data_IF_661464695813
#
_entry.id   IF_661464695813
#
_cell.length_a   1.000
_cell.length_b   1.000
_cell.length_c   1.000
_cell.angle_alpha   90.00
_cell.angle_beta   90.00
_cell.angle_gamma   90.00
#
_symmetry.space_group_name_H-M   'P 1'
#
loop_
_entity.id
_entity.type
_entity.pdbx_description
1 polymer ?
#
# COMPACT_ATOMS: atom_id res chain seq x y z
N UNK A 1 12.09 -22.85 16.70
CA UNK A 1 11.26 -21.38 16.61
C UNK A 1 11.59 -20.96 15.05
N UNK A 2 10.44 -20.96 14.49
CA UNK A 2 10.11 -20.88 12.75
C UNK A 2 10.78 -19.21 12.68
N UNK A 3 11.75 -18.79 11.70
CA UNK A 3 12.28 -17.46 11.79
C UNK A 3 11.60 -17.32 10.24
N UNK A 4 10.53 -16.01 10.59
CA UNK A 4 9.92 -15.96 9.15
C UNK A 4 10.35 -13.83 8.83
N UNK A 5 10.04 -13.86 7.60
CA UNK A 5 10.45 -12.92 6.82
C UNK A 5 9.48 -11.78 7.47
N UNK A 6 9.39 -10.32 7.89
CA UNK A 6 8.65 -9.31 8.33
C UNK A 6 8.74 -8.88 7.29
N UNK A 7 6.74 -8.19 6.42
CA UNK A 7 6.99 -7.01 5.76
C UNK A 7 5.84 -6.60 7.00
N UNK A 8 6.11 -5.12 6.69
CA UNK A 8 5.30 -3.87 7.21
C UNK A 8 4.52 -2.65 6.39
N UNK A 9 3.76 -2.40 6.76
CA UNK A 9 2.73 -1.53 5.62
C UNK A 9 3.08 0.02 6.94
N UNK A 10 3.80 0.70 6.35
CA UNK A 10 3.98 2.04 6.96
C UNK A 10 3.15 3.23 6.47
N UNK A 11 3.46 3.28 5.34
CA UNK A 11 2.28 4.38 4.19
C UNK A 11 2.61 5.70 4.60
N UNK A 12 3.15 6.47 5.31
CA UNK A 12 3.69 7.31 6.07
C UNK A 12 5.15 7.96 6.53
N UNK A 13 5.46 9.08 6.14
CA UNK A 13 7.00 9.26 7.10
C UNK A 13 6.58 10.18 8.27
N UNK A 14 5.23 10.29 8.10
CA UNK A 14 4.74 11.38 9.81
C UNK A 14 3.29 10.67 10.14
N UNK A 15 3.42 10.78 11.61
CA UNK A 15 2.19 10.51 12.58
C UNK A 15 0.95 11.21 11.88
N UNK A 16 0.63 12.57 11.39
CA UNK A 16 -0.16 13.39 10.68
C UNK A 16 -1.29 12.81 9.52
N UNK A 17 -0.08 12.48 8.97
CA UNK A 17 -0.37 11.72 7.40
C UNK A 17 -0.86 10.34 7.67
N UNK A 18 -0.07 9.34 8.93
CA UNK A 18 -0.49 7.89 9.27
C UNK A 18 -1.84 7.86 9.72
N UNK A 19 -2.34 8.90 10.23
CA UNK A 19 -3.21 8.91 11.21
C UNK A 19 -4.55 8.68 10.35
N UNK A 20 -4.33 9.91 9.29
CA UNK A 20 -5.68 9.66 8.28
C UNK A 20 -5.71 8.28 7.19
N UNK A 21 -3.86 7.85 6.52
CA UNK A 21 -4.17 7.12 5.81
C UNK A 21 -4.21 5.45 6.37
N UNK A 22 -3.67 5.18 7.85
CA UNK A 22 -3.75 4.14 8.26
C UNK A 22 -4.02 4.09 9.69
N UNK A 23 -5.55 4.67 10.18
CA UNK A 23 -5.97 5.00 11.81
C UNK A 23 -5.62 4.20 12.82
N UNK A 24 -4.84 3.04 12.42
CA UNK A 24 -4.58 1.88 13.90
C UNK A 24 -3.14 3.04 13.84
N UNK A 25 -2.69 3.93 13.32
CA UNK A 25 -1.76 4.97 14.00
C UNK A 25 -1.66 5.40 15.27
N UNK A 26 -3.14 5.98 15.48
CA UNK A 26 -3.65 6.57 16.55
C UNK A 26 -3.27 5.67 17.93
N UNK A 27 -3.71 4.79 17.90
CA UNK A 27 -3.04 3.44 18.83
C UNK A 27 -2.02 3.41 19.29
N UNK A 28 -1.08 3.34 18.34
CA UNK A 28 0.64 3.01 17.68
C UNK A 28 1.00 3.37 16.83
N UNK A 29 1.66 4.65 17.36
CA UNK A 29 2.31 5.57 16.43
C UNK A 29 3.74 5.12 16.03
N UNK A 30 3.90 5.53 15.13
CA UNK A 30 5.46 5.18 14.03
C UNK A 30 6.38 4.97 15.04
N UNK A 31 6.74 5.60 16.01
CA UNK A 31 7.80 5.25 16.80
C UNK A 31 7.65 4.02 17.75
N UNK A 32 6.44 3.98 18.47
CA UNK A 32 5.89 2.59 19.13
C UNK A 32 6.00 1.27 17.93
N UNK A 33 5.53 1.68 16.90
CA UNK A 33 5.53 0.88 15.99
C UNK A 33 6.51 0.45 15.44
N UNK A 34 7.62 1.23 15.30
CA UNK A 34 9.08 0.94 14.74
C UNK A 34 9.88 0.26 15.58
N UNK A 35 9.79 0.80 16.65
CA UNK A 35 10.54 0.18 17.97
C UNK A 35 9.88 -1.79 18.56
N UNK A 36 8.81 -1.71 17.95
CA UNK A 36 8.46 -3.19 17.54
C UNK A 36 8.99 -3.88 16.84
N UNK A 37 9.19 -3.18 15.60
CA UNK A 37 10.51 -3.95 14.51
C UNK A 37 11.46 -4.04 14.86
N UNK A 38 12.54 -2.93 15.24
CA UNK A 38 13.77 -3.21 16.00
C UNK A 38 13.47 -4.77 17.05
N UNK A 39 12.96 -4.49 17.70
CA UNK A 39 12.86 -5.79 18.72
C UNK A 39 12.73 -7.31 18.49
N UNK A 40 11.72 -6.83 17.09
CA UNK A 40 11.61 -8.30 16.34
C UNK A 40 13.14 -8.53 15.39
N UNK A 41 13.37 -7.61 14.75
CA UNK A 41 15.03 -7.77 14.35
C UNK A 41 16.42 -8.30 14.91
N UNK A 42 15.81 -7.59 16.39
CA UNK A 42 16.68 -8.18 17.04
C UNK A 42 16.97 -9.78 17.13
N UNK A 43 16.30 -10.45 17.24
CA UNK A 43 15.71 -12.02 17.62
C UNK A 43 16.12 -12.70 16.01
N UNK A 44 15.12 -12.24 15.10
CA UNK A 44 15.38 -12.35 13.47
C UNK A 44 16.09 -12.46 12.75
N UNK A 45 16.79 -13.10 12.12
CA UNK A 45 17.81 -13.31 11.16
C UNK A 45 16.94 -13.45 9.58
N UNK A 46 15.83 -13.73 9.82
CA UNK A 46 15.21 -13.67 8.40
C UNK A 46 15.07 -12.79 6.99
N UNK A 47 14.97 -12.88 6.21
CA UNK A 47 15.41 -11.94 5.05
C UNK A 47 16.79 -11.15 5.13
N UNK A 48 17.84 -12.26 5.98
CA UNK A 48 19.34 -11.14 6.00
C UNK A 48 18.96 -9.96 7.13
N UNK A 49 18.44 -10.23 8.23
CA UNK A 49 18.31 -9.59 9.47
C UNK A 49 17.46 -8.05 8.94
N UNK A 50 16.63 -7.97 7.90
CA UNK A 50 16.07 -6.79 7.13
C UNK A 50 14.62 -6.68 7.50
N UNK A 51 13.77 -5.58 7.62
CA UNK A 51 11.94 -5.96 7.00
C UNK A 51 11.92 -5.19 5.97
N UNK A 52 10.91 -5.68 5.33
CA UNK A 52 10.21 -4.65 3.60
C UNK A 52 9.17 -3.64 4.74
N UNK A 53 9.43 -2.76 4.39
CA UNK A 53 8.76 -1.60 4.23
C UNK A 53 7.72 -1.28 3.01
N UNK A 54 6.78 -1.93 3.33
CA UNK A 54 5.72 -1.35 1.92
C UNK A 54 5.14 0.27 1.92
N UNK A 55 5.27 0.43 1.26
CA UNK A 55 4.66 1.71 1.11
C UNK A 55 4.12 2.46 -0.45
N UNK A 56 2.41 2.86 0.21
CA UNK A 56 1.53 2.74 -1.38
C UNK A 56 1.51 4.65 -1.24
N UNK A 57 1.79 4.94 -2.44
CA UNK A 57 2.42 6.50 -2.82
C UNK A 57 1.07 6.99 -2.93
N UNK A 58 0.23 7.99 -2.50
CA UNK A 58 -1.08 8.53 -2.59
C UNK A 58 -0.74 10.03 -3.75
N UNK A 59 -1.09 10.39 -4.65
CA UNK A 59 -0.78 12.03 -5.33
C UNK A 59 -1.51 12.62 -4.48
N UNK A 60 -0.18 13.58 -4.12
CA UNK A 60 0.28 14.98 -3.32
C UNK A 60 -0.67 14.49 -2.17
N UNK A 61 -0.32 13.22 -1.50
CA UNK A 61 -1.04 13.14 0.03
C UNK A 61 0.46 12.62 0.74
N UNK A 62 1.36 12.24 0.22
CA UNK A 62 2.86 11.51 1.12
C UNK A 62 3.51 11.14 -0.22
N UNK A 63 3.58 11.47 -1.41
CA UNK A 63 4.49 11.11 -2.26
C UNK A 63 5.37 12.77 -2.77
N UNK A 64 5.65 13.31 -1.71
CA UNK A 64 6.82 14.90 -1.54
C UNK A 64 7.99 14.42 -1.96
N UNK A 65 9.16 14.84 -2.89
CA UNK A 65 10.59 14.84 -2.12
C UNK A 65 11.21 15.05 -0.66
N UNK A 66 10.35 16.37 0.13
CA UNK A 66 10.62 16.29 1.44
C UNK A 66 9.74 14.81 2.05
N UNK A 67 8.81 14.60 2.19
CA UNK A 67 8.64 13.56 2.58
C UNK A 67 9.57 11.82 2.54
N UNK A 68 10.21 11.72 1.41
CA UNK A 68 11.45 10.91 1.22
C UNK A 68 12.36 11.40 1.78
N UNK A 69 12.43 12.23 2.25
CA UNK A 69 13.83 12.59 3.18
C UNK A 69 13.30 12.31 4.61
N UNK A 70 11.84 12.80 4.69
CA UNK A 70 11.45 12.35 6.10
C UNK A 70 11.47 11.12 6.36
N UNK A 71 10.87 9.96 5.61
CA UNK A 71 11.10 8.43 5.54
C UNK A 71 12.18 8.10 5.70
N UNK A 72 13.24 8.22 4.74
CA UNK A 72 14.69 8.18 5.41
C UNK A 72 15.20 8.55 6.51
N UNK A 73 14.80 9.66 7.40
CA UNK A 73 15.15 9.86 8.63
C UNK A 73 14.56 8.90 9.34
N UNK A 74 13.25 8.98 9.42
CA UNK A 74 12.39 7.92 10.28
C UNK A 74 12.70 6.67 10.30
N UNK A 75 13.45 5.95 9.23
CA UNK A 75 13.46 4.64 9.03
C UNK A 75 15.65 4.15 9.49
N UNK A 76 16.15 5.37 9.54
CA UNK A 76 17.84 5.00 9.07
C UNK A 76 17.77 4.32 10.61
N UNK A 77 17.57 4.23 11.37
CA UNK A 77 17.52 2.72 12.44
C UNK A 77 17.27 1.55 12.37
N UNK A 78 16.52 1.73 11.57
CA UNK A 78 15.64 0.35 10.84
C UNK A 78 16.11 -0.27 9.91
N UNK A 79 17.06 -1.54 10.09
CA UNK A 79 17.57 -2.27 8.92
C UNK A 79 16.27 -2.63 7.98
N UNK A 80 16.10 -2.16 6.57
CA UNK A 80 15.32 -2.32 5.96
C UNK A 80 15.44 -2.09 4.34
N UNK A 81 14.50 -2.69 3.58
CA UNK A 81 14.53 -2.58 2.38
C UNK A 81 12.61 -1.80 1.67
N UNK A 82 12.70 -1.24 1.09
CA UNK A 82 11.56 -0.09 0.88
C UNK A 82 10.90 -1.11 -0.70
N UNK A 83 9.45 -1.13 -0.62
CA UNK A 83 8.64 -1.34 -1.92
C UNK A 83 8.28 0.08 -2.04
N UNK A 84 7.60 0.81 -3.34
CA UNK A 84 6.95 2.21 -3.09
C UNK A 84 5.85 1.20 -4.21
N UNK A 85 5.07 1.91 -3.67
CA UNK A 85 3.48 1.16 -4.80
C UNK A 85 2.64 2.21 -5.13
N UNK A 86 3.16 2.42 -6.23
CA UNK A 86 2.21 3.41 -7.02
C UNK A 86 0.65 2.87 -6.70
N UNK A 87 -0.33 3.79 -5.79
CA UNK A 87 -1.88 3.76 -5.97
C UNK A 87 -2.27 3.62 -7.26
N UNK A 88 -2.97 2.32 -7.12
CA UNK A 88 -4.24 2.36 -8.24
C UNK A 88 -5.31 2.74 -8.41
N UNK A 89 -5.99 4.00 -8.92
CA UNK A 89 -7.00 4.36 -8.37
C UNK A 89 -8.36 3.17 -9.11
N UNK A 90 -9.38 3.33 -8.70
CA UNK A 90 -10.47 3.03 -9.07
C UNK A 90 -11.93 3.75 -8.36
N UNK A 91 -12.93 3.98 -9.94
CA UNK A 91 -14.44 4.81 -9.64
C UNK A 91 -14.54 4.81 -8.36
N UNK A 92 -14.16 6.43 -7.88
CA UNK A 92 -14.87 6.37 -6.55
C UNK A 92 -13.80 6.32 -5.86
N UNK A 93 -12.32 6.31 -5.98
CA UNK A 93 -11.12 6.40 -5.02
C UNK A 93 -10.85 8.02 -4.57
N UNK A 94 -10.97 7.96 -3.00
CA UNK A 94 -10.49 9.09 -2.59
C UNK A 94 -9.30 9.42 -3.15
N UNK A 95 -8.09 8.83 -3.74
CA UNK A 95 -6.83 9.09 -3.89
C UNK A 95 -6.31 8.86 -5.41
N UNK A 96 -5.61 9.73 -5.59
CA UNK A 96 -5.07 9.48 -7.30
C UNK A 96 -3.66 9.05 -6.96
N UNK A 97 -2.87 8.57 -8.40
CA UNK A 97 -1.58 7.84 -8.38
C UNK A 97 -0.99 8.91 -8.99
N UNK A 98 0.23 8.73 -7.97
CA UNK A 98 1.34 9.62 -7.84
C UNK A 98 1.88 9.69 -9.42
N UNK A 99 2.68 10.36 -10.07
CA UNK A 99 2.92 10.57 -11.55
C UNK A 99 4.22 9.64 -11.33
N UNK A 100 4.75 9.25 -12.29
CA UNK A 100 6.22 8.09 -12.73
C UNK A 100 6.93 9.32 -12.32
N UNK A 101 7.56 10.64 -12.19
CA UNK A 101 8.05 11.54 -12.26
C UNK A 101 8.45 12.15 -11.02
N UNK A 102 6.96 11.77 -9.46
CA UNK A 102 7.36 11.98 -8.54
C UNK A 102 7.96 10.67 -7.64
N UNK A 103 6.92 9.43 -8.79
CA UNK A 103 7.85 8.19 -8.12
C UNK A 103 9.63 8.37 -8.30
N UNK A 104 9.72 8.56 -9.66
CA UNK A 104 10.96 7.85 -9.42
C UNK A 104 12.09 9.30 -8.57
N UNK A 105 11.45 10.84 -8.47
CA UNK A 105 12.31 11.58 -7.50
C UNK A 105 12.12 10.89 -6.25
N UNK A 106 11.36 10.75 -5.80
CA UNK A 106 10.91 9.70 -4.20
C UNK A 106 11.82 8.53 -4.39
N UNK A 107 11.49 7.67 -5.00
CA UNK A 107 12.60 6.59 -5.14
C UNK A 107 14.29 6.88 -5.07
N UNK A 108 14.91 7.97 -5.97
CA UNK A 108 16.09 8.76 -6.01
C UNK A 108 16.44 8.92 -4.60
N UNK A 109 15.63 9.81 -3.66
CA UNK A 109 15.96 10.44 -2.42
C UNK A 109 16.93 9.20 -1.64
N UNK A 110 15.35 8.29 -1.53
CA UNK A 110 15.59 7.14 -0.32
C UNK A 110 16.75 6.07 -1.14
N UNK A 111 17.36 6.10 -2.31
CA UNK A 111 18.97 5.53 -2.94
C UNK A 111 19.74 6.23 -1.96
N UNK A 112 19.57 7.76 -2.29
CA UNK A 112 21.20 8.46 -2.23
C UNK A 112 21.49 8.44 -0.30
N UNK A 113 20.33 8.29 0.60
CA UNK A 113 20.14 7.77 1.49
C UNK A 113 20.68 6.62 1.55
N UNK A 114 21.18 5.52 0.92
CA UNK A 114 21.85 4.17 0.91
C UNK A 114 20.78 3.08 0.92
N UNK A 115 19.44 2.92 0.83
CA UNK A 115 18.24 2.07 1.29
C UNK A 115 17.67 1.30 0.07
N UNK A 116 18.17 -0.16 0.28
CA UNK A 116 17.30 -0.75 -1.12
C UNK A 116 15.79 -0.23 -1.41
N UNK A 117 15.13 0.54 -2.64
CA UNK A 117 14.35 0.64 -2.95
C UNK A 117 14.06 0.28 -4.06
N UNK A 118 13.00 -0.52 -4.08
CA UNK A 118 11.77 -1.09 -5.58
C UNK A 118 10.90 -0.58 -5.59
N UNK A 119 10.41 -0.08 -6.82
CA UNK A 119 9.45 0.51 -7.42
C UNK A 119 8.29 -1.02 -7.80
N UNK A 120 7.26 -1.15 -7.45
CA UNK A 120 6.35 -2.09 -8.09
C UNK A 120 5.99 -1.81 -9.46
N UNK A 121 5.60 -2.47 -10.19
CA UNK A 121 4.88 -1.96 -11.34
C UNK A 121 4.10 -2.53 -11.09
N UNK A 122 2.73 -1.54 -11.60
CA UNK A 122 1.53 -2.36 -11.04
C UNK A 122 1.41 -3.56 -12.89
N UNK A 123 1.32 -4.26 -12.48
CA UNK A 123 0.92 -5.27 -13.73
C UNK A 123 -0.29 -5.23 -14.02
N UNK A 124 -0.96 -4.98 -15.32
CA UNK A 124 -2.05 -4.28 -15.87
C UNK A 124 -2.63 -2.99 -16.03
N UNK A 125 -2.00 -2.33 -16.31
CA UNK A 125 -2.93 -1.26 -17.37
C UNK A 125 -3.76 -1.68 -18.60
N UNK A 126 -3.46 -3.33 -18.32
CA UNK A 126 -4.18 -4.07 -18.84
C UNK A 126 -5.27 -4.98 -18.69
N UNK A 127 -5.34 -4.87 -17.53
CA UNK A 127 -6.31 -6.01 -16.72
C UNK A 127 -7.24 -5.34 -15.64
N UNK A 128 -8.49 -5.17 -16.19
CA UNK A 128 -9.26 -4.79 -14.87
C UNK A 128 -9.41 -5.72 -13.80
N UNK A 129 -8.21 -5.80 -12.98
CA UNK A 129 -7.63 -6.92 -11.93
C UNK A 129 -7.88 -5.96 -10.99
N UNK A 130 -7.89 -4.97 -10.50
CA UNK A 130 -8.47 -4.11 -9.06
C UNK A 130 -9.23 -5.10 -8.49
N UNK A 131 -9.07 -5.27 -7.18
CA UNK A 131 -10.51 -6.08 -6.43
C UNK A 131 -11.50 -5.31 -6.11
N UNK A 132 -11.12 -4.18 -6.55
CA UNK A 132 -12.12 -2.92 -6.38
C UNK A 132 -13.54 -3.44 -7.65
N UNK A 133 -12.52 -3.33 -8.63
CA UNK A 133 -13.73 -3.70 -9.73
C UNK A 133 -14.22 -5.07 -10.34
N UNK A 134 -13.47 -6.15 -9.05
CA UNK A 134 -15.09 -6.66 -9.14
C UNK A 134 -15.51 -6.83 -7.88
N UNK A 135 -15.79 -6.32 -6.96
CA UNK A 135 -16.56 -5.80 -6.11
C UNK A 135 -17.88 -4.56 -6.74
N UNK A 136 -17.52 -4.05 -7.63
CA UNK A 136 -17.67 -3.27 -8.55
C UNK A 136 -18.82 -4.00 -9.65
N UNK A 137 -18.33 -4.87 -10.51
CA UNK A 137 -19.00 -6.39 -11.49
C UNK A 137 -20.07 -6.95 -10.33
N UNK A 138 -19.75 -7.33 -9.06
CA UNK A 138 -20.26 -7.72 -8.29
C UNK A 138 -22.02 -7.24 -8.05
N UNK A 139 -21.26 -5.86 -7.38
CA UNK A 139 -22.41 -5.08 -7.07
C UNK A 139 -23.58 -4.63 -8.18
N UNK A 140 -22.67 -4.61 -9.43
CA UNK A 140 -23.93 -4.48 -10.26
C UNK A 140 -24.58 -5.61 -10.82
N UNK A 141 -23.91 -7.05 -10.76
CA UNK A 141 -24.96 -8.04 -10.90
C UNK A 141 -25.40 -8.55 -10.03
N UNK A 142 -25.87 -7.93 -9.02
CA UNK A 142 -26.67 -7.96 -7.80
C UNK A 142 -27.87 -6.49 -8.24
N UNK A 143 -27.63 -5.86 -8.72
CA UNK A 143 -28.08 -4.59 -9.29
C UNK A 143 -29.53 -5.60 -10.10
N UNK A 144 -29.11 -5.81 -11.57
CA UNK A 144 -28.98 -6.39 -12.45
C UNK A 144 -30.70 -7.73 -12.43
N UNK A 145 -29.53 -8.51 -11.13
CA UNK A 145 -30.59 -9.13 -10.89
C UNK A 145 -32.12 -8.97 -9.81
N UNK A 146 -31.68 -8.31 -8.99
CA UNK A 146 -32.95 -7.18 -8.13
C UNK A 146 -33.77 -6.58 -9.38
N UNK A 147 -33.11 -5.92 -10.12
CA UNK A 147 -34.05 -5.42 -11.54
C UNK A 147 -34.89 -6.05 -12.49
N UNK A 148 -34.28 -7.07 -13.11
CA UNK A 148 -35.23 -8.26 -13.17
C UNK A 148 -35.87 -8.70 -12.31
N UNK A 149 -36.04 -8.90 -11.21
CA UNK A 149 -37.43 -9.46 -10.21
C UNK A 149 -37.74 -8.65 -9.96
N UNK A 150 -37.95 -7.59 -9.77
CA UNK A 150 -38.59 -6.60 -9.91
C UNK A 150 -39.45 -6.04 -11.51
N UNK A 151 -38.80 -6.46 -12.27
CA UNK A 151 -39.76 -6.29 -13.58
C UNK A 151 -40.58 -7.74 -14.51
N UNK A 152 -40.89 -8.63 -13.01
CA UNK A 152 -41.07 -10.23 -13.83
C UNK A 152 -40.87 -11.10 -14.64
N UNK A 153 -39.57 -10.64 -15.24
CA UNK A 153 -38.96 -10.95 -15.69
C UNK A 153 -37.84 -13.06 -15.11
N UNK A 154 -38.25 -14.26 -16.39
CA UNK A 154 -37.54 -15.02 -15.23
C UNK A 154 -35.97 -15.14 -15.57
N UNK A 155 -35.87 -15.68 -13.97
CA UNK A 155 -33.92 -15.89 -13.90
C UNK A 155 -33.60 -16.92 -14.68
N UNK A 156 -33.03 -16.78 -15.68
CA UNK A 156 -32.35 -18.24 -16.55
C UNK A 156 -31.07 -18.09 -15.84
N UNK A 157 -31.29 -19.83 -15.19
CA UNK A 157 -30.16 -20.25 -13.89
C UNK A 157 -29.23 -21.14 -15.20
N UNK A 158 -28.44 -20.45 -15.33
CA UNK A 158 -27.12 -21.30 -16.28
C UNK A 158 -26.49 -22.35 -15.54
N UNK A 159 -26.79 -23.68 -15.62
CA UNK A 159 -26.30 -24.36 -14.78
C UNK A 159 -25.11 -24.96 -15.64
N UNK A 160 -23.94 -25.06 -14.88
CA UNK A 160 -21.98 -25.10 -15.02
C UNK A 160 -22.38 -26.76 -15.56
#
# INVERSE_FOLDING_TARGET
MIDVALAISLHAPTDDIRDEIVPINRKYNIETFLAAVRRYLDKSKANGGRVTVEYVMLDHINDSTEQAHQLAECLKDTPCKINLIPWNPFPGAPYGRSSNSRVDRFSKVLMEYGFTTIVRKTRGDDIDAACGQLAGEVIDRTKRTLKKKMAGEPIAIKTV
#
